data_IF_751288275998
#
_entry.id   IF_751288275998
#
_cell.length_a   1.000
_cell.length_b   1.000
_cell.length_c   1.000
_cell.angle_alpha   90.00
_cell.angle_beta   90.00
_cell.angle_gamma   90.00
#
_symmetry.space_group_name_H-M   'P 1'
#
loop_
_entity.id
_entity.type
_entity.pdbx_description
1 polymer ?
#
# COMPACT_ATOMS: atom_id res chain seq x y z
N UNK A 1 -6.12 10.52 32.03
CA UNK A 1 -5.08 11.14 31.80
C UNK A 1 -5.47 11.95 30.12
N UNK A 2 -4.49 13.16 29.86
CA UNK A 2 -4.72 13.51 28.68
C UNK A 2 -4.28 12.22 27.35
N UNK A 3 -2.96 11.78 28.33
CA UNK A 3 -2.57 10.55 27.68
C UNK A 3 -3.16 9.37 27.17
N UNK A 4 -4.27 9.14 27.90
CA UNK A 4 -5.39 8.07 27.36
C UNK A 4 -5.98 8.25 26.65
N UNK A 5 -6.82 9.68 26.63
CA UNK A 5 -7.32 9.73 25.30
C UNK A 5 -6.65 9.84 23.59
N UNK A 6 -5.64 10.46 23.69
CA UNK A 6 -4.50 10.44 22.65
C UNK A 6 -4.69 9.01 21.95
N UNK A 7 -4.11 7.69 22.75
CA UNK A 7 -4.08 6.93 22.29
C UNK A 7 -5.17 6.20 22.24
N UNK A 8 -6.58 6.60 22.48
CA UNK A 8 -8.04 6.44 21.89
C UNK A 8 -8.33 6.37 20.87
N UNK A 9 -8.22 7.93 20.17
CA UNK A 9 -8.19 8.49 19.23
C UNK A 9 -7.23 7.66 18.45
N UNK A 10 -5.74 7.49 18.63
CA UNK A 10 -4.51 6.96 17.58
C UNK A 10 -5.32 5.59 17.29
N UNK A 11 -5.81 4.93 18.17
CA UNK A 11 -6.15 3.86 17.58
C UNK A 11 -7.24 3.60 16.93
N UNK A 12 -8.21 4.62 16.74
CA UNK A 12 -9.62 4.63 16.15
C UNK A 12 -9.28 5.19 15.08
N UNK A 13 -7.82 5.76 14.76
CA UNK A 13 -7.18 6.21 13.36
C UNK A 13 -7.62 8.03 13.16
N UNK A 14 -8.13 8.04 14.14
CA UNK A 14 -8.35 10.05 13.87
C UNK A 14 -7.13 10.51 13.17
N UNK A 15 -7.49 10.97 11.90
CA UNK A 15 -6.17 11.70 11.48
C UNK A 15 -5.36 13.26 11.40
N UNK A 16 -6.65 13.79 12.76
CA UNK A 16 -5.75 15.09 13.16
C UNK A 16 -6.20 15.23 14.28
N UNK A 17 -5.16 15.54 15.03
CA UNK A 17 -5.83 15.96 16.86
C UNK A 17 -5.62 17.14 16.73
N UNK A 18 -6.42 17.76 17.53
CA UNK A 18 -6.19 19.29 17.73
C UNK A 18 -5.82 19.24 19.94
N UNK A 19 -4.83 19.67 20.28
CA UNK A 19 -4.31 19.98 21.55
C UNK A 19 -4.86 21.49 21.70
N UNK A 20 -4.92 21.90 22.82
CA UNK A 20 -5.44 22.87 23.29
C UNK A 20 -5.20 22.72 24.80
N UNK A 21 -4.09 23.88 25.20
CA UNK A 21 -3.48 23.75 26.65
C UNK A 21 -3.86 25.36 26.97
N UNK A 22 -3.49 25.77 28.10
CA UNK A 22 -3.02 26.70 28.74
C UNK A 22 -1.90 27.85 27.89
N UNK A 23 -0.88 27.29 27.48
CA UNK A 23 0.17 27.72 26.19
C UNK A 23 -0.71 27.96 25.14
N UNK A 24 -1.29 27.53 24.40
CA UNK A 24 -2.12 27.69 22.96
C UNK A 24 -2.61 28.49 22.94
N UNK A 25 -3.96 28.97 24.49
CA UNK A 25 -4.78 29.92 24.89
C UNK A 25 -3.73 31.48 24.85
N UNK A 26 -2.71 31.39 25.06
CA UNK A 26 -2.37 32.56 25.19
C UNK A 26 -0.99 32.78 23.98
N UNK A 27 -1.17 32.06 23.35
CA UNK A 27 -0.81 32.09 21.99
C UNK A 27 -1.59 32.18 21.09
N UNK A 28 -2.75 32.29 21.19
CA UNK A 28 -3.57 32.00 20.32
C UNK A 28 -4.17 31.27 19.07
N UNK A 29 -4.17 30.29 19.65
CA UNK A 29 -4.04 29.14 18.82
C UNK A 29 -3.80 27.71 19.58
N UNK A 30 -4.07 26.63 18.34
CA UNK A 30 -4.27 25.16 18.77
C UNK A 30 -2.69 24.09 18.24
N UNK A 31 -2.42 23.65 19.21
CA UNK A 31 -1.73 21.96 18.89
C UNK A 31 -2.42 21.22 17.84
N UNK A 32 -1.77 21.12 16.34
CA UNK A 32 -2.44 19.54 16.04
C UNK A 32 -1.45 18.60 15.67
N UNK A 33 -1.48 17.46 15.60
CA UNK A 33 -0.73 16.90 15.84
C UNK A 33 -1.42 15.47 14.56
N UNK A 34 -0.41 14.88 13.68
CA UNK A 34 -1.17 13.94 12.33
C UNK A 34 -1.09 12.51 13.02
N UNK A 35 -1.36 11.72 12.66
CA UNK A 35 -1.88 10.37 13.27
C UNK A 35 -0.84 9.47 11.59
N UNK A 36 -0.72 9.69 10.45
CA UNK A 36 0.53 9.12 9.84
C UNK A 36 2.08 9.51 9.80
N UNK A 37 2.21 10.50 10.55
CA UNK A 37 3.35 10.84 10.57
C UNK A 37 4.19 11.22 12.30
N UNK A 38 2.56 11.46 13.07
CA UNK A 38 3.02 12.06 14.73
C UNK A 38 3.67 13.03 14.29
N UNK A 39 3.86 14.25 13.65
CA UNK A 39 4.20 15.16 13.44
C UNK A 39 3.21 16.01 14.05
N UNK A 40 3.93 17.27 14.82
CA UNK A 40 3.15 18.27 15.77
C UNK A 40 3.32 19.63 14.95
N UNK A 41 2.13 20.44 14.93
CA UNK A 41 2.31 21.64 14.41
C UNK A 41 1.63 22.81 15.01
N UNK A 42 1.77 23.76 15.33
CA UNK A 42 1.39 25.03 16.33
C UNK A 42 0.24 25.33 15.38
N UNK A 43 -0.78 26.35 15.34
CA UNK A 43 -1.76 26.69 13.84
C UNK A 43 -2.11 27.63 14.60
N UNK A 44 -2.58 29.43 13.95
CA UNK A 44 -3.01 30.06 14.93
C UNK A 44 -4.94 30.19 14.80
N UNK A 45 -5.50 30.51 15.47
CA UNK A 45 -6.91 30.15 15.80
C UNK A 45 -7.32 30.68 14.29
N UNK A 46 -7.21 31.91 13.45
CA UNK A 46 -8.00 32.54 12.67
C UNK A 46 -7.54 31.40 11.16
N UNK A 47 -6.52 30.98 11.10
CA UNK A 47 -5.71 29.86 10.14
C UNK A 47 -6.52 28.62 10.04
N UNK A 48 -6.88 27.98 11.53
CA UNK A 48 -7.36 26.25 11.85
C UNK A 48 -8.32 25.56 10.83
N UNK A 49 -9.27 26.60 10.52
CA UNK A 49 -10.23 26.12 9.24
C UNK A 49 -9.61 25.19 7.85
N UNK A 50 -9.04 26.46 7.21
CA UNK A 50 -7.91 26.23 6.13
C UNK A 50 -7.32 25.19 6.01
N UNK A 51 -6.24 25.48 7.22
CA UNK A 51 -5.30 24.59 8.03
C UNK A 51 -6.11 23.09 7.62
N UNK A 52 -6.30 22.93 8.38
CA UNK A 52 -7.20 21.44 8.76
C UNK A 52 -7.52 20.95 7.60
N UNK A 53 -8.54 21.60 6.48
CA UNK A 53 -8.70 21.21 5.27
C UNK A 53 -8.02 20.80 4.24
N UNK A 54 -6.63 21.59 4.11
CA UNK A 54 -5.03 21.18 3.32
C UNK A 54 -4.39 20.19 4.24
N UNK A 55 -4.29 19.84 5.38
CA UNK A 55 -3.83 19.03 6.26
C UNK A 55 -4.20 17.47 5.50
N UNK A 56 -5.84 17.43 5.68
CA UNK A 56 -6.54 16.47 5.28
C UNK A 56 -6.08 16.05 4.07
N UNK A 57 -5.98 16.71 3.10
CA UNK A 57 -5.39 16.21 1.76
C UNK A 57 -4.03 15.83 1.60
N UNK A 58 -3.32 16.54 2.28
CA UNK A 58 -1.95 16.15 2.37
C UNK A 58 -1.32 15.03 2.99
N UNK A 59 -2.71 14.20 4.12
CA UNK A 59 -2.45 12.91 4.96
C UNK A 59 -2.86 11.87 4.03
N UNK A 60 -4.18 12.41 2.95
CA UNK A 60 -4.58 11.74 2.02
C UNK A 60 -3.44 11.24 1.09
N UNK A 61 -2.66 11.80 0.50
CA UNK A 61 -1.77 12.01 -0.37
C UNK A 61 -0.90 11.29 0.06
N UNK A 62 0.15 11.75 1.26
CA UNK A 62 1.02 10.94 2.09
C UNK A 62 0.50 9.27 2.02
N UNK A 63 -0.54 9.06 2.62
CA UNK A 63 -0.53 7.58 2.69
C UNK A 63 -0.91 6.97 1.20
N UNK A 64 -1.42 7.43 0.41
CA UNK A 64 -2.02 7.04 -0.95
C UNK A 64 -0.37 6.64 -1.79
N UNK A 65 0.33 7.87 -1.75
CA UNK A 65 1.97 7.68 -1.94
C UNK A 65 3.20 6.93 -1.47
N UNK A 66 2.58 6.67 -0.22
CA UNK A 66 3.36 5.32 0.66
C UNK A 66 2.65 3.94 0.10
N UNK A 67 1.30 3.82 -0.14
CA UNK A 67 0.65 2.80 -0.82
C UNK A 67 1.07 2.07 -2.04
N UNK A 68 0.97 3.56 -2.84
CA UNK A 68 1.31 2.65 -4.05
C UNK A 68 2.99 2.28 -4.19
N UNK A 69 4.19 3.21 -3.37
CA UNK A 69 5.19 2.94 -3.04
C UNK A 69 5.38 1.21 -3.02
N UNK A 70 4.85 0.84 -2.02
CA UNK A 70 4.91 -0.39 -1.43
C UNK A 70 4.00 -1.20 -2.33
N UNK A 71 2.94 -1.57 -2.85
CA UNK A 71 2.62 -1.77 -4.50
C UNK A 71 4.04 -1.99 -4.99
N UNK A 72 4.67 -1.39 -5.70
CA UNK A 72 5.23 -1.01 -6.75
C UNK A 72 6.25 -1.69 -6.72
N UNK A 73 7.08 -1.38 -5.13
CA UNK A 73 8.06 -2.10 -4.86
C UNK A 73 8.40 -3.73 -4.69
N UNK A 74 6.65 -4.13 -4.05
CA UNK A 74 6.42 -5.65 -3.82
C UNK A 74 5.85 -6.29 -5.39
N UNK A 75 6.27 -5.45 -6.37
CA UNK A 75 5.33 -6.38 -7.57
C UNK A 75 6.88 -6.38 -8.35
N UNK A 76 7.03 -7.64 -9.09
CA UNK A 76 8.59 -7.74 -9.59
C UNK A 76 8.17 -8.71 -10.85
N UNK A 77 8.79 -8.31 -12.03
CA UNK A 77 8.78 -8.90 -13.31
C UNK A 77 9.87 -9.84 -12.90
N UNK A 78 9.04 -11.05 -13.58
CA UNK A 78 10.40 -12.55 -13.43
C UNK A 78 9.99 -13.42 -14.38
N UNK A 79 11.13 -13.95 -14.78
CA UNK A 79 11.54 -14.34 -16.28
C UNK A 79 11.68 -15.88 -15.90
N UNK A 80 11.95 -16.62 -15.16
CA UNK A 80 11.65 -18.04 -14.80
C UNK A 80 10.77 -18.62 -14.21
N UNK A 81 10.17 -19.66 -13.70
CA UNK A 81 9.58 -20.49 -12.95
C UNK A 81 10.38 -20.86 -11.68
N UNK A 82 11.69 -20.97 -11.55
CA UNK A 82 12.15 -20.86 -9.88
C UNK A 82 12.39 -19.77 -9.86
N UNK A 83 13.03 -18.61 -10.37
CA UNK A 83 12.59 -16.94 -9.68
C UNK A 83 11.36 -16.88 -9.26
N UNK A 84 9.66 -17.43 -10.00
CA UNK A 84 8.77 -17.41 -9.26
C UNK A 84 8.78 -18.41 -7.94
N UNK A 85 9.11 -19.51 -7.97
CA UNK A 85 9.41 -20.66 -6.66
C UNK A 85 9.93 -19.61 -5.44
N UNK A 86 11.24 -18.86 -6.33
CA UNK A 86 12.17 -18.68 -5.08
C UNK A 86 11.83 -17.16 -4.19
N UNK A 87 10.41 -16.60 -5.18
CA UNK A 87 9.85 -15.14 -4.55
C UNK A 87 8.85 -15.90 -3.77
N UNK A 88 7.78 -16.72 -4.28
CA UNK A 88 6.43 -17.25 -3.37
C UNK A 88 7.27 -17.80 -2.11
N UNK A 89 8.48 -18.37 -1.98
CA UNK A 89 8.87 -19.08 -0.34
C UNK A 89 9.54 -17.86 0.22
N UNK A 90 9.96 -16.82 -0.20
CA UNK A 90 11.01 -15.79 0.51
C UNK A 90 9.79 -14.67 0.52
N UNK A 91 10.54 -13.01 -0.28
CA UNK A 91 10.11 -12.20 -0.28
C UNK A 91 8.37 -12.23 -0.42
N UNK A 92 7.49 -12.43 -0.24
CA UNK A 92 6.16 -12.34 -0.86
C UNK A 92 5.84 -11.11 -1.73
N UNK A 93 5.25 -10.96 -2.58
CA UNK A 93 4.42 -10.22 -3.25
C UNK A 93 3.71 -10.22 -4.79
N UNK A 94 4.38 -9.42 -5.65
CA UNK A 94 3.29 -9.90 -6.77
C UNK A 94 4.36 -10.13 -7.98
N UNK A 95 4.12 -11.34 -8.65
CA UNK A 95 4.76 -11.57 -10.02
C UNK A 95 4.16 -11.11 -11.08
N UNK A 96 4.56 -10.46 -11.99
CA UNK A 96 4.47 -10.12 -13.23
C UNK A 96 5.03 -11.20 -14.32
N UNK A 97 3.89 -11.98 -14.42
CA UNK A 97 4.38 -13.02 -16.04
C UNK A 97 3.54 -13.31 -17.00
N UNK A 98 4.17 -14.09 -18.07
CA UNK A 98 2.99 -14.27 -18.81
C UNK A 98 2.46 -15.70 -18.53
N UNK A 99 1.42 -16.11 -18.77
CA UNK A 99 -0.10 -17.21 -18.55
C UNK A 99 -0.18 -17.59 -19.90
N UNK A 100 -0.22 -18.53 -20.04
CA UNK A 100 -1.26 -19.66 -21.32
C UNK A 100 -2.38 -19.08 -21.42
N UNK A 101 -2.95 -18.83 -20.02
CA UNK A 101 -4.87 -18.98 -20.01
C UNK A 101 -5.16 -20.75 -19.34
N UNK A 102 -4.17 -21.79 -20.10
CA UNK A 102 -4.26 -22.93 -19.35
C UNK A 102 -4.29 -22.80 -18.14
N UNK A 103 -5.57 -23.78 -17.64
CA UNK A 103 -6.47 -24.40 -16.11
C UNK A 103 -5.15 -24.96 -15.11
N UNK A 104 -4.79 -26.49 -16.01
CA UNK A 104 -3.63 -27.23 -15.63
C UNK A 104 -2.26 -26.22 -15.32
N UNK A 105 -2.13 -25.54 -16.14
CA UNK A 105 -1.04 -24.72 -15.84
C UNK A 105 -1.52 -24.06 -14.54
N UNK A 106 -2.21 -23.03 -14.18
CA UNK A 106 -2.22 -22.78 -12.68
C UNK A 106 -2.26 -23.10 -11.66
N UNK A 107 -3.07 -24.86 -11.60
CA UNK A 107 -3.38 -25.06 -10.59
C UNK A 107 -1.42 -26.28 -10.47
N UNK A 108 -1.02 -26.16 -11.46
CA UNK A 108 0.25 -26.60 -10.98
C UNK A 108 1.18 -25.63 -10.47
N UNK A 109 0.61 -24.20 -11.29
CA UNK A 109 1.62 -23.38 -10.19
C UNK A 109 1.08 -22.85 -8.87
N UNK A 110 -0.10 -23.47 -8.81
CA UNK A 110 -0.86 -23.23 -7.20
C UNK A 110 -0.24 -24.55 -6.23
N UNK A 111 -0.12 -25.68 -6.75
CA UNK A 111 0.29 -26.59 -5.93
C UNK A 111 1.88 -26.41 -5.26
N UNK A 112 2.56 -25.80 -6.43
CA UNK A 112 4.13 -25.82 -6.21
C UNK A 112 4.44 -24.23 -5.46
N UNK A 113 3.54 -23.13 -5.54
CA UNK A 113 4.00 -21.61 -5.02
C UNK A 113 2.95 -21.52 -3.88
N UNK A 114 1.71 -22.05 -4.16
CA UNK A 114 0.21 -21.33 -3.45
C UNK A 114 0.34 -20.35 -4.00
N UNK A 115 0.47 -19.84 -5.17
CA UNK A 115 0.34 -18.57 -6.00
C UNK A 115 -0.92 -19.22 -6.98
N UNK A 116 -1.85 -18.49 -7.41
CA UNK A 116 -2.88 -17.86 -8.22
C UNK A 116 -2.72 -16.89 -9.17
N UNK A 117 -3.41 -16.81 -10.06
CA UNK A 117 -3.61 -15.57 -11.25
C UNK A 117 -4.65 -14.52 -10.15
N UNK A 118 -3.90 -13.22 -10.62
CA UNK A 118 -5.16 -12.03 -9.62
C UNK A 118 -5.49 -11.47 -11.07
N UNK A 119 -4.80 -10.64 -11.73
CA UNK A 119 -5.15 -9.99 -12.59
C UNK A 119 -4.47 -9.70 -13.99
N UNK A 120 -4.78 -9.34 -14.93
CA UNK A 120 -4.32 -8.88 -15.91
C UNK A 120 -3.04 -7.48 -15.76
N UNK A 121 -1.97 -7.63 -16.16
CA UNK A 121 -1.20 -6.46 -16.44
C UNK A 121 -1.23 -6.20 -17.15
N UNK A 122 -1.72 -4.30 -17.37
CA UNK A 122 -2.34 -3.47 -18.40
C UNK A 122 -0.56 -3.24 -18.83
N UNK A 123 -1.07 -2.70 -20.42
CA UNK A 123 0.08 -2.10 -21.47
C UNK A 123 0.87 -3.40 -21.71
N UNK A 124 0.83 -4.65 -21.66
CA UNK A 124 1.97 -5.68 -21.77
C UNK A 124 1.81 -6.41 -23.28
N UNK A 125 3.22 -7.11 -23.65
CA UNK A 125 2.85 -7.85 -24.60
C UNK A 125 2.67 -9.14 -24.82
N UNK A 126 2.10 -9.48 -25.83
CA UNK A 126 3.06 -11.35 -26.10
C UNK A 126 4.30 -11.74 -25.61
N UNK A 127 3.73 -13.41 -24.61
CA UNK A 127 5.15 -13.36 -23.92
C UNK A 127 5.15 -14.97 -24.21
N UNK A 128 6.07 -16.14 -22.96
CA UNK A 128 6.04 -17.31 -23.27
C UNK A 128 5.67 -17.71 -21.61
N UNK A 129 4.43 -18.60 -21.83
CA UNK A 129 3.89 -18.76 -20.27
C UNK A 129 5.34 -19.35 -19.43
N UNK A 130 4.80 -18.99 -18.69
CA UNK A 130 5.90 -18.75 -17.33
C UNK A 130 6.63 -20.82 -17.19
N UNK A 131 5.43 -21.37 -17.09
CA UNK A 131 5.22 -22.55 -16.51
C UNK A 131 5.47 -23.59 -17.97
N UNK A 132 4.38 -23.80 -18.81
CA UNK A 132 4.81 -24.95 -19.84
C UNK A 132 5.36 -23.87 -21.24
N UNK A 133 5.98 -22.57 -21.16
CA UNK A 133 6.96 -22.16 -22.70
C UNK A 133 5.83 -21.86 -23.50
N UNK A 134 4.36 -22.32 -23.51
CA UNK A 134 3.66 -21.69 -24.63
C UNK A 134 3.55 -20.42 -24.93
N UNK A 135 2.57 -19.87 -25.69
CA UNK A 135 2.25 -18.54 -26.22
C UNK A 135 1.22 -17.77 -24.92
N UNK A 136 1.94 -17.07 -25.00
CA UNK A 136 0.64 -15.93 -24.16
C UNK A 136 0.61 -14.89 -24.61
N UNK A 137 -0.85 -14.07 -24.74
CA UNK A 137 -1.21 -13.34 -25.40
C UNK A 137 -0.79 -11.92 -24.65
N UNK A 138 -1.17 -12.13 -22.70
CA UNK A 138 -1.20 -10.76 -22.09
C UNK A 138 -0.28 -11.55 -20.74
N UNK A 139 0.21 -10.64 -20.27
CA UNK A 139 0.63 -10.41 -18.90
C UNK A 139 0.21 -10.76 -17.47
N UNK A 140 0.40 -11.47 -16.67
CA UNK A 140 -1.02 -11.45 -15.48
C UNK A 140 0.18 -11.32 -14.18
N UNK A 141 -0.66 -10.70 -13.08
CA UNK A 141 -0.05 -10.90 -11.77
C UNK A 141 -0.12 -11.90 -11.07
N UNK A 142 0.83 -12.96 -10.24
CA UNK A 142 0.26 -14.22 -9.37
C UNK A 142 0.95 -13.67 -8.15
N UNK A 143 0.49 -13.98 -7.24
CA UNK A 143 0.42 -14.01 -6.28
C UNK A 143 0.05 -14.73 -4.98
N UNK A 144 0.22 -14.96 -4.06
CA UNK A 144 -0.35 -15.89 -2.93
C UNK A 144 -1.63 -15.00 -2.12
N UNK A 145 -2.38 -15.81 -1.56
CA UNK A 145 -3.82 -15.26 -1.42
C UNK A 145 -3.93 -15.24 0.58
N UNK A 146 -4.45 -14.96 0.90
CA UNK A 146 -5.03 -15.13 2.69
C UNK A 146 -5.46 -16.01 2.34
#
# INVERSE_FOLDING_TARGET
SPGYKFNEWEKKGVPVRMEIGERDIQNGGVTMVRRDTSEKMFVERSQVLEYTKNLLNEIQNSLLNRSQSIIRNNTHTVESYDELKSMMKGEKGYAKVHWCGDPKCEESIKVETKATTRCIAQDDVSGKCIYCGKDSKEAWYIAQSY
#
